data_IF_635042541383
#
_entry.id   IF_635042541383
#
_cell.length_a   1.000
_cell.length_b   1.000
_cell.length_c   1.000
_cell.angle_alpha   90.00
_cell.angle_beta   90.00
_cell.angle_gamma   90.00
#
_symmetry.space_group_name_H-M   'P 1'
#
loop_
_entity.id
_entity.type
_entity.pdbx_description
1 polymer ?
#
# COMPACT_ATOMS: atom_id res chain seq x y z
N UNK A 1 -6.50 -4.62 -15.20
CA UNK A 1 -5.64 -5.84 -15.65
C UNK A 1 -4.69 -6.01 -14.92
N UNK A 2 -4.29 -7.61 -14.83
CA UNK A 2 -3.29 -7.87 -14.00
C UNK A 2 -1.96 -7.91 -14.83
N UNK A 3 -0.97 -7.02 -14.18
CA UNK A 3 0.44 -6.69 -15.24
C UNK A 3 1.52 -7.78 -14.88
N UNK A 4 1.11 -7.99 -13.54
CA UNK A 4 1.99 -9.10 -13.10
C UNK A 4 1.58 -10.57 -12.56
N UNK A 5 1.97 -11.42 -11.69
CA UNK A 5 1.54 -12.92 -11.46
C UNK A 5 1.38 -12.70 -10.34
N UNK A 6 2.16 -12.97 -9.04
CA UNK A 6 1.92 -12.67 -8.05
C UNK A 6 2.34 -10.84 -7.46
N UNK A 7 2.14 -10.77 -5.85
CA UNK A 7 2.29 -9.96 -4.79
C UNK A 7 3.49 -9.34 -4.83
N UNK A 8 4.58 -10.22 -5.29
CA UNK A 8 6.21 -9.87 -4.50
C UNK A 8 6.64 -9.83 -5.94
N UNK A 9 5.82 -9.72 -7.22
CA UNK A 9 6.67 -9.29 -8.33
C UNK A 9 7.09 -7.71 -8.88
N UNK A 10 8.22 -7.22 -9.10
CA UNK A 10 8.38 -5.74 -9.42
C UNK A 10 7.52 -5.51 -10.60
N UNK A 11 7.30 -4.78 -10.98
CA UNK A 11 6.28 -4.38 -12.19
C UNK A 11 7.10 -3.42 -12.79
N UNK A 12 8.18 -4.00 -13.99
CA UNK A 12 9.02 -3.89 -15.11
C UNK A 12 8.37 -2.95 -16.00
N UNK A 13 9.25 -2.21 -16.87
CA UNK A 13 8.63 -2.08 -18.16
C UNK A 13 8.09 -3.29 -19.27
N UNK A 14 8.44 -4.46 -19.00
CA UNK A 14 8.43 -5.63 -19.74
C UNK A 14 7.37 -6.23 -19.51
N UNK A 15 6.46 -5.67 -18.55
CA UNK A 15 5.14 -6.15 -18.30
C UNK A 15 4.23 -5.73 -19.28
N UNK A 16 4.66 -4.17 -19.62
CA UNK A 16 3.57 -3.18 -20.02
C UNK A 16 3.41 -3.27 -21.65
N UNK A 17 2.57 -4.04 -21.98
CA UNK A 17 1.94 -4.32 -23.70
C UNK A 17 0.99 -3.23 -24.43
N UNK A 18 1.05 -3.45 -25.71
CA UNK A 18 0.38 -2.53 -26.23
C UNK A 18 -1.46 -2.68 -25.79
N UNK A 19 -2.02 -3.97 -25.52
CA UNK A 19 -3.11 -4.19 -25.29
C UNK A 19 -3.42 -3.85 -24.27
N UNK A 20 -2.35 -2.95 -22.67
CA UNK A 20 -2.67 -2.53 -21.70
C UNK A 20 -3.39 -0.69 -22.06
N UNK A 21 -3.20 -0.50 -23.54
CA UNK A 21 -4.06 0.98 -23.20
C UNK A 21 -5.71 1.34 -22.69
N UNK A 22 -5.68 2.22 -22.20
CA UNK A 22 -6.82 2.74 -21.70
C UNK A 22 -7.08 1.63 -20.28
N UNK A 23 -6.27 0.47 -19.93
CA UNK A 23 -6.53 -0.25 -18.48
C UNK A 23 -6.34 0.80 -17.29
N UNK A 24 -6.53 0.25 -16.05
CA UNK A 24 -5.75 0.42 -14.86
C UNK A 24 -5.12 -0.75 -14.27
N UNK A 25 -3.55 -0.74 -14.62
CA UNK A 25 -2.65 -1.67 -14.18
C UNK A 25 -2.35 -2.51 -12.84
N UNK A 26 -2.73 -3.54 -12.57
CA UNK A 26 -2.23 -4.03 -11.03
C UNK A 26 -0.57 -4.51 -11.14
N UNK A 27 0.23 -4.06 -10.69
CA UNK A 27 1.44 -4.57 -10.40
C UNK A 27 1.89 -5.36 -8.87
N UNK A 28 3.09 -5.54 -8.60
CA UNK A 28 3.27 -6.15 -7.23
C UNK A 28 3.87 -5.71 -6.38
N UNK A 29 5.07 -5.67 -5.63
CA UNK A 29 5.96 -5.18 -4.56
C UNK A 29 6.04 -4.18 -5.09
N UNK A 30 6.48 -3.89 -6.27
CA UNK A 30 7.62 -2.62 -6.78
C UNK A 30 6.80 -1.78 -8.13
N UNK A 31 6.72 -0.51 -8.25
CA UNK A 31 6.32 -0.17 -9.77
C UNK A 31 7.93 0.82 -9.84
N UNK A 32 8.40 0.57 -11.28
CA UNK A 32 9.81 1.26 -11.56
C UNK A 32 9.64 2.38 -12.35
N UNK A 33 10.37 4.03 -12.34
CA UNK A 33 9.96 4.55 -13.44
C UNK A 33 10.15 4.37 -14.70
N UNK A 34 10.93 3.67 -15.62
CA UNK A 34 10.63 2.96 -16.29
C UNK A 34 9.65 2.23 -16.87
N UNK A 35 8.96 1.61 -15.97
CA UNK A 35 7.50 1.39 -15.92
C UNK A 35 5.94 2.48 -15.89
N UNK A 36 6.43 3.09 -15.18
CA UNK A 36 5.47 4.60 -15.47
C UNK A 36 5.43 4.99 -16.71
N UNK A 37 6.82 5.51 -17.10
CA UNK A 37 7.13 5.88 -18.73
C UNK A 37 6.38 4.85 -19.51
N UNK A 38 6.33 3.82 -19.80
CA UNK A 38 5.93 2.67 -20.79
C UNK A 38 4.25 2.77 -20.27
N UNK A 39 3.63 2.92 -19.33
CA UNK A 39 2.09 2.47 -18.85
C UNK A 39 1.41 3.78 -19.58
N UNK A 40 2.37 4.93 -19.83
CA UNK A 40 2.01 6.38 -20.04
C UNK A 40 2.32 6.34 -21.43
N UNK A 41 3.45 5.59 -22.07
CA UNK A 41 3.62 5.71 -24.04
C UNK A 41 2.34 4.81 -24.21
N UNK A 42 1.90 3.69 -23.71
CA UNK A 42 1.25 2.62 -24.04
C UNK A 42 -0.48 3.25 -24.00
N UNK A 43 -1.00 4.34 -22.78
CA UNK A 43 -1.81 5.18 -22.87
C UNK A 43 -2.59 4.34 -21.56
N UNK A 44 -2.01 3.46 -20.39
CA UNK A 44 -2.42 3.18 -19.65
C UNK A 44 -3.23 4.02 -18.60
N UNK A 45 -4.13 4.18 -17.98
CA UNK A 45 -5.14 5.31 -17.08
C UNK A 45 -4.44 5.13 -15.64
N UNK A 46 -3.97 4.18 -15.15
CA UNK A 46 -3.27 4.10 -14.04
C UNK A 46 -2.74 2.86 -13.86
N UNK A 47 -1.65 2.92 -12.30
CA UNK A 47 -1.23 1.83 -12.10
C UNK A 47 -1.52 1.95 -10.48
N UNK A 48 -1.29 0.85 -9.95
CA UNK A 48 -1.89 -0.05 -8.86
C UNK A 48 -0.52 -0.69 -8.32
N UNK A 49 0.09 -0.57 -7.34
CA UNK A 49 1.60 -1.63 -6.67
C UNK A 49 1.65 -1.53 -5.22
N UNK A 50 2.01 -2.39 -4.71
CA UNK A 50 2.71 -2.38 -3.30
C UNK A 50 3.53 -1.39 -3.24
N UNK A 51 4.27 -1.09 -3.58
CA UNK A 51 5.10 0.64 -3.60
C UNK A 51 5.91 0.82 -4.75
N UNK A 52 6.69 1.81 -4.39
CA UNK A 52 7.21 2.57 -5.21
C UNK A 52 8.61 3.09 -4.45
N UNK A 53 10.08 3.26 -4.85
CA UNK A 53 11.26 4.51 -4.88
C UNK A 53 10.78 5.40 -4.83
N UNK A 54 10.88 6.27 -3.78
CA UNK A 54 11.27 7.97 -3.95
C UNK A 54 11.86 8.40 -5.35
N UNK A 55 13.29 7.88 -5.25
CA UNK A 55 13.88 8.36 -6.79
C UNK A 55 12.92 7.63 -7.93
N UNK A 56 12.66 6.62 -8.29
CA UNK A 56 11.48 6.48 -9.47
C UNK A 56 10.34 7.33 -9.33
N UNK A 57 10.27 7.63 -8.41
CA UNK A 57 9.05 8.90 -8.34
C UNK A 57 9.05 9.85 -9.04
N UNK A 58 10.28 10.20 -8.34
CA UNK A 58 11.02 11.66 -9.05
C UNK A 58 11.20 11.71 -10.02
N UNK A 59 12.09 10.77 -10.81
CA UNK A 59 12.76 10.22 -12.27
C UNK A 59 11.72 10.27 -12.97
N UNK A 60 10.06 10.06 -12.97
CA UNK A 60 9.35 9.89 -13.51
C UNK A 60 8.58 11.14 -13.86
N UNK A 61 8.51 12.20 -12.88
CA UNK A 61 8.05 13.49 -12.60
C UNK A 61 8.58 14.46 -13.28
N UNK A 62 9.93 14.29 -12.92
CA UNK A 62 11.00 15.29 -13.34
C UNK A 62 11.23 16.41 -12.14
N UNK A 63 10.63 15.91 -11.17
CA UNK A 63 10.80 16.91 -9.87
C UNK A 63 10.68 15.90 -8.80
N UNK A 64 11.07 16.75 -7.58
CA UNK A 64 10.78 15.48 -5.88
C UNK A 64 9.19 16.20 -5.42
N UNK A 65 8.18 15.38 -5.18
CA UNK A 65 7.14 15.31 -4.97
C UNK A 65 6.82 15.72 -4.06
N UNK A 66 5.66 16.77 -3.30
CA UNK A 66 5.48 17.39 -2.14
C UNK A 66 4.86 16.32 -1.30
N UNK A 67 5.03 16.59 -0.01
CA UNK A 67 4.70 15.90 1.26
C UNK A 67 3.56 15.93 1.62
N UNK A 68 2.91 16.85 1.00
CA UNK A 68 1.30 17.05 1.71
C UNK A 68 0.28 16.78 0.57
N UNK A 69 0.53 17.25 -0.25
CA UNK A 69 -0.40 17.23 -1.39
C UNK A 69 -0.55 16.50 -2.66
N UNK A 70 -0.90 15.79 -3.13
CA UNK A 70 -1.31 15.15 -4.44
C UNK A 70 -2.57 14.98 -5.20
N UNK A 71 -2.22 14.69 -6.40
CA UNK A 71 -3.55 14.92 -7.34
C UNK A 71 -3.72 16.33 -8.90
N UNK A 72 -2.26 17.09 -8.79
CA UNK A 72 -2.29 18.07 -9.25
C UNK A 72 -0.57 17.81 -10.28
N UNK A 73 0.02 16.97 -10.12
CA UNK A 73 1.08 16.55 -11.16
C UNK A 73 0.53 16.77 -12.48
N UNK A 74 1.38 17.15 -13.35
CA UNK A 74 0.84 17.36 -14.72
C UNK A 74 1.86 15.57 -15.67
N UNK A 75 0.48 14.75 -15.10
CA UNK A 75 1.14 13.62 -15.74
C UNK A 75 -0.51 13.15 -16.28
N UNK A 76 -0.57 11.98 -17.30
CA UNK A 76 -1.78 10.91 -17.92
C UNK A 76 -1.91 10.10 -17.02
N UNK A 77 -1.19 9.71 -16.17
CA UNK A 77 -1.14 8.47 -15.54
C UNK A 77 -1.36 8.74 -13.78
N UNK A 78 -2.91 8.44 -13.02
CA UNK A 78 -3.00 7.94 -11.57
C UNK A 78 -1.79 6.92 -10.98
N UNK A 79 -1.42 6.69 -10.03
CA UNK A 79 -0.36 6.01 -9.42
C UNK A 79 -0.58 6.24 -8.10
N UNK A 80 -1.40 4.48 -7.83
CA UNK A 80 -1.82 4.26 -6.24
C UNK A 80 -0.98 2.91 -5.90
N UNK A 81 -0.38 3.71 -4.43
CA UNK A 81 0.56 2.49 -3.39
C UNK A 81 -0.30 2.11 -2.31
N UNK A 82 0.30 0.71 -2.43
CA UNK A 82 -0.88 0.57 -1.20
C UNK A 82 0.15 -0.25 0.49
N UNK A 83 1.04 -0.05 0.12
CA UNK A 83 2.05 -0.46 1.49
C UNK A 83 3.14 0.92 1.35
N UNK A 84 3.63 1.57 0.97
CA UNK A 84 3.96 2.75 0.38
C UNK A 84 5.40 2.93 0.14
N UNK A 85 6.42 3.81 0.25
CA UNK A 85 7.49 4.12 -0.26
C UNK A 85 8.87 2.67 0.16
N UNK A 86 9.30 2.45 -1.00
CA UNK A 86 9.87 0.89 -0.81
C UNK A 86 9.87 -0.49 -1.65
N UNK A 87 10.44 -1.19 -1.91
CA UNK A 87 9.40 -2.77 -2.32
C UNK A 87 9.36 -3.18 -1.13
N UNK A 88 8.16 -3.26 -1.55
CA UNK A 88 7.04 -4.01 -0.72
C UNK A 88 5.73 -4.58 -1.15
N UNK A 89 6.16 -6.20 -0.79
CA UNK A 89 4.83 -7.11 -2.04
C UNK A 89 3.81 -6.61 -1.09
N UNK A 90 2.34 -6.50 -2.33
CA UNK A 90 1.50 -5.96 -2.07
C UNK A 90 0.68 -7.10 -1.27
N UNK A 91 0.31 -6.55 0.17
CA UNK A 91 -0.67 -7.83 0.61
C UNK A 91 -1.58 -8.77 0.17
N UNK A 92 -1.67 -9.91 0.21
CA UNK A 92 -2.23 -11.35 -0.68
C UNK A 92 -3.66 -10.86 -0.60
N UNK A 93 -4.28 -10.31 0.28
CA UNK A 93 -6.16 -10.36 -0.28
C UNK A 93 -6.26 -9.02 -0.82
N UNK A 94 -5.12 -7.73 -0.60
CA UNK A 94 -5.79 -6.59 -1.39
C UNK A 94 -4.99 -7.42 -2.67
N UNK A 95 -4.24 -8.13 -3.45
CA UNK A 95 -3.88 -8.68 -4.65
C UNK A 95 -5.06 -9.47 -5.21
N UNK A 96 -5.29 -10.80 -4.12
CA UNK A 96 -6.43 -11.24 -4.37
C UNK A 96 -7.57 -10.45 -4.93
N UNK A 97 -8.43 -9.81 -4.19
CA UNK A 97 -9.19 -8.65 -4.70
C UNK A 97 -8.81 -7.83 -5.76
N UNK A 98 -8.20 -7.61 -6.12
CA UNK A 98 -8.12 -6.89 -7.73
C UNK A 98 -7.93 -7.33 -8.83
N UNK A 99 -7.37 -8.57 -8.69
CA UNK A 99 -7.46 -10.07 -9.82
C UNK A 99 -8.66 -10.63 -9.85
N UNK A 100 -9.57 -10.67 -8.46
CA UNK A 100 -11.42 -10.92 -8.88
C UNK A 100 -12.05 -9.89 -10.01
N UNK A 101 -11.04 -8.68 -9.58
CA UNK A 101 -11.73 -7.03 -10.54
C UNK A 101 -10.92 -7.38 -12.15
N UNK A 102 -10.24 -8.23 -12.37
CA UNK A 102 -9.99 -8.39 -13.34
C UNK A 102 -11.36 -8.33 -14.73
N UNK A 103 -10.62 -7.09 -15.42
CA UNK A 103 -11.83 -6.93 -16.35
C UNK A 103 -12.55 -6.24 -16.58
N UNK A 104 -12.77 -6.18 -15.20
CA UNK A 104 -14.02 -4.93 -15.23
C UNK A 104 -13.78 -3.23 -15.52
N UNK A 105 -14.48 -2.83 -15.60
CA UNK A 105 -14.26 -0.70 -15.63
C UNK A 105 -14.18 -0.62 -14.07
N UNK A 106 -13.50 -0.13 -14.01
CA UNK A 106 -13.09 1.14 -12.64
C UNK A 106 -11.94 2.59 -13.27
N UNK A 107 -12.72 2.96 -12.06
CA UNK A 107 -11.96 4.35 -12.11
C UNK A 107 -10.64 4.42 -10.64
N UNK A 108 -9.78 5.44 -11.01
CA UNK A 108 -8.92 5.58 -10.41
C UNK A 108 -8.36 6.90 -9.82
N UNK A 109 -8.31 7.22 -8.59
CA UNK A 109 -8.29 8.74 -8.43
C UNK A 109 -6.65 8.66 -7.24
N UNK A 110 -5.42 9.02 -7.96
CA UNK A 110 -4.14 9.22 -6.74
C UNK A 110 -4.19 10.50 -6.15
N UNK A 111 -5.14 11.34 -5.55
CA UNK A 111 -5.17 12.07 -5.13
C UNK A 111 -5.24 12.21 -3.56
N UNK A 112 -3.86 12.59 -2.71
CA UNK A 112 -3.86 12.49 -1.21
C UNK A 112 -3.94 13.95 -0.90
N UNK A 113 -4.48 13.82 0.15
CA UNK A 113 -4.53 15.27 1.24
C UNK A 113 -4.39 14.50 2.55
N UNK A 114 -3.13 15.08 3.85
CA UNK A 114 -3.50 14.25 5.21
C UNK A 114 -3.62 15.60 5.98
N UNK A 115 -3.63 16.57 5.62
CA UNK A 115 -4.45 17.62 6.87
C UNK A 115 -5.57 18.32 6.48
N UNK A 116 -6.06 19.30 6.85
CA UNK A 116 -7.40 19.63 6.85
C UNK A 116 -7.75 19.57 5.48
N UNK A 117 -9.11 18.51 5.39
CA UNK A 117 -9.34 18.37 4.27
C UNK A 117 -9.66 16.96 3.79
N UNK A 118 -8.91 16.24 4.62
CA UNK A 118 -8.03 14.64 4.17
C UNK A 118 -8.79 14.54 3.07
N UNK A 119 -8.02 14.03 1.87
CA UNK A 119 -8.43 13.18 0.61
C UNK A 119 -7.38 12.01 0.47
N UNK A 120 -8.16 10.44 0.29
CA UNK A 120 -7.61 9.18 0.42
C UNK A 120 -6.90 8.96 -1.52
N UNK A 121 -6.34 8.06 -2.05
CA UNK A 121 -6.27 7.70 -3.19
C UNK A 121 -7.54 6.35 -3.19
N UNK A 122 -8.50 6.82 -4.32
CA UNK A 122 -9.41 5.57 -4.47
C UNK A 122 -9.61 5.01 -5.38
N UNK A 123 -9.91 3.57 -5.53
CA UNK A 123 -10.25 2.91 -6.87
C UNK A 123 -12.05 2.26 -6.35
N UNK A 124 -12.66 2.88 -7.52
CA UNK A 124 -14.18 2.44 -7.84
C UNK A 124 -14.31 1.63 -8.86
N UNK A 125 -14.89 0.35 -8.35
CA UNK A 125 -15.38 -0.71 -9.72
C UNK A 125 -16.88 -0.78 -9.28
N UNK A 126 -17.61 -0.15 -9.93
CA UNK A 126 -18.92 -0.91 -10.23
C UNK A 126 -19.36 -2.23 -10.12
N UNK A 127 -20.52 -2.38 -9.69
CA UNK A 127 -20.80 -3.75 -9.24
C UNK A 127 -22.40 -3.78 -9.22
N UNK A 128 -22.89 -5.16 -10.14
CA UNK A 128 -24.79 -5.11 -9.70
C UNK A 128 -24.83 -5.67 -8.54
N UNK A 129 -25.40 -5.65 -7.81
CA UNK A 129 -25.76 -6.45 -6.73
C UNK A 129 -25.89 -5.90 -5.07
N UNK A 130 -26.28 -5.83 -4.05
CA UNK A 130 -26.17 -5.43 -2.92
C UNK A 130 -24.92 -6.21 -2.39
N UNK A 131 -23.55 -5.37 -2.29
CA UNK A 131 -22.70 -5.75 -1.54
C UNK A 131 -23.07 -6.08 -0.12
N UNK A 132 -22.55 -7.12 0.24
CA UNK A 132 -22.50 -7.31 1.63
C UNK A 132 -21.57 -6.66 2.89
N UNK A 133 -21.55 -5.23 2.59
CA UNK A 133 -20.80 -4.43 3.28
C UNK A 133 -20.64 -4.87 5.23
N UNK A 134 -20.00 -6.03 5.14
CA UNK A 134 -19.74 -6.25 6.50
C UNK A 134 -18.83 -4.89 6.75
N UNK A 135 -19.24 -4.06 8.24
CA UNK A 135 -18.48 -3.14 8.44
C UNK A 135 -18.13 -3.66 9.67
N UNK A 136 -16.35 -3.78 9.27
CA UNK A 136 -15.55 -4.52 10.49
C UNK A 136 -15.67 -3.12 11.03
N UNK A 137 -16.25 -2.98 12.19
CA UNK A 137 -15.90 -2.18 13.28
C UNK A 137 -14.79 -2.30 13.43
N UNK A 138 -13.61 -1.15 13.84
CA UNK A 138 -12.43 -1.05 13.85
C UNK A 138 -12.51 -1.46 15.22
N UNK A 139 -12.26 -3.02 15.29
CA UNK A 139 -11.96 -3.82 17.05
C UNK A 139 -10.62 -2.83 17.34
N UNK A 140 -10.85 -2.40 18.50
CA UNK A 140 -9.43 -2.36 19.02
C UNK A 140 -8.11 -3.17 19.00
N UNK A 141 -6.85 -2.53 18.97
CA UNK A 141 -5.69 -3.76 19.35
C UNK A 141 -6.10 -4.37 20.14
N UNK A 142 -5.81 -5.95 20.21
CA UNK A 142 -6.44 -7.15 21.17
C UNK A 142 -5.31 -8.30 21.11
N UNK A 143 -5.33 -8.75 22.14
CA UNK A 143 -4.65 -9.83 22.48
C UNK A 143 -5.09 -10.79 21.32
N UNK A 144 -4.07 -11.26 20.00
CA UNK A 144 -4.63 -12.18 18.82
C UNK A 144 -4.56 -11.16 17.87
N UNK A 145 -4.94 -9.94 18.04
CA UNK A 145 -5.14 -8.96 16.35
C UNK A 145 -3.98 -9.44 15.38
N UNK A 146 -3.76 -9.86 14.05
CA UNK A 146 -3.14 -9.14 13.21
C UNK A 146 -2.35 -8.33 12.56
N UNK A 147 -0.97 -7.59 13.00
CA UNK A 147 -1.01 -6.28 12.53
C UNK A 147 0.46 -6.69 11.91
N UNK A 148 0.21 -5.50 11.11
CA UNK A 148 1.77 -4.53 10.72
C UNK A 148 2.73 -3.88 11.13
N UNK A 149 4.30 -4.10 11.66
CA UNK A 149 5.19 -3.43 11.86
C UNK A 149 5.01 -1.95 11.04
N UNK A 150 5.07 -0.88 11.36
CA UNK A 150 5.28 0.54 10.57
C UNK A 150 6.80 1.77 11.03
N UNK A 151 7.54 0.72 11.56
CA UNK A 151 8.69 1.20 12.05
C UNK A 151 10.01 0.59 12.23
N UNK A 152 10.82 1.10 11.90
CA UNK A 152 12.10 0.44 11.68
C UNK A 152 12.52 0.12 13.42
N UNK A 153 13.34 -0.99 13.59
CA UNK A 153 13.84 -2.19 12.57
C UNK A 153 12.96 -3.24 11.88
N UNK A 154 11.58 -3.24 12.44
CA UNK A 154 11.01 -3.98 12.11
C UNK A 154 9.75 -4.03 10.80
N UNK A 155 10.29 -2.88 10.21
CA UNK A 155 9.08 -2.06 9.11
C UNK A 155 8.64 -2.92 7.91
N UNK A 156 7.41 -3.46 8.09
CA UNK A 156 6.65 -4.34 7.07
C UNK A 156 6.73 -5.51 7.64
N UNK A 157 7.48 -6.12 8.64
CA UNK A 157 7.22 -7.05 8.97
C UNK A 157 5.99 -7.73 9.65
N UNK A 158 5.08 -8.95 9.41
CA UNK A 158 3.65 -9.14 10.24
C UNK A 158 3.58 -10.02 10.96
N UNK A 159 2.86 -9.84 11.94
CA UNK A 159 2.58 -10.69 13.25
C UNK A 159 1.52 -10.54 14.04
N UNK A 160 1.46 -11.59 15.51
CA UNK A 160 0.47 -11.74 15.74
C UNK A 160 0.53 -10.72 16.87
N UNK A 161 -0.36 -9.97 17.65
CA UNK A 161 -0.39 -9.56 19.09
C UNK A 161 -0.33 -10.69 20.01
N UNK A 162 0.89 -10.41 21.09
CA UNK A 162 0.76 -12.23 22.50
C UNK A 162 0.12 -11.60 23.41
N UNK A 163 0.77 -9.84 23.51
CA UNK A 163 0.70 -9.68 25.00
C UNK A 163 0.39 -8.11 25.10
N UNK A 164 -0.57 -7.43 25.96
CA UNK A 164 -0.88 -6.19 26.16
C UNK A 164 -0.36 -5.35 27.31
N UNK A 165 1.12 -4.98 28.01
CA UNK A 165 1.40 -4.93 29.00
C UNK A 165 1.02 -3.12 29.08
N UNK A 166 0.05 -3.46 30.93
CA UNK A 166 -0.36 -1.71 30.82
C UNK A 166 0.77 -0.97 31.60
N UNK A 167 1.62 -1.80 31.84
CA UNK A 167 2.53 -0.41 32.58
C UNK A 167 3.36 -0.06 31.10
N UNK A 168 3.67 1.36 31.51
CA UNK A 168 4.46 2.17 30.43
C UNK A 168 6.03 1.52 30.65
N UNK A 169 6.63 1.08 29.48
CA UNK A 169 7.96 0.77 29.13
C UNK A 169 8.96 1.92 28.66
N UNK A 170 10.30 1.97 29.64
CA UNK A 170 11.15 2.86 28.90
C UNK A 170 12.20 2.04 27.59
N UNK A 171 11.30 2.73 26.58
CA UNK A 171 11.99 2.37 24.86
C UNK A 171 13.58 3.39 24.89
N UNK A 172 13.93 2.62 24.39
CA UNK A 172 15.69 3.02 23.94
C UNK A 172 15.83 4.91 24.06
N UNK A 173 14.90 5.47 23.26
CA UNK A 173 14.44 6.96 23.70
C UNK A 173 14.27 7.49 24.72
N UNK A 174 14.37 6.70 26.03
CA UNK A 174 14.05 7.21 27.21
C UNK A 174 12.97 7.09 27.81
N UNK A 175 11.41 7.84 26.56
CA UNK A 175 10.50 8.03 26.94
C UNK A 175 9.71 6.65 27.40
N UNK A 176 8.60 7.12 28.07
CA UNK A 176 7.92 5.82 29.05
C UNK A 176 6.58 6.08 27.63
N UNK A 177 6.40 4.58 26.76
CA UNK A 177 5.15 4.59 26.35
C UNK A 177 4.66 2.99 26.54
N UNK A 178 3.13 3.31 25.93
CA UNK A 178 2.45 1.67 26.17
C UNK A 178 3.12 0.87 24.70
N UNK A 179 3.41 -0.09 25.25
CA UNK A 179 4.39 -1.26 24.39
C UNK A 179 2.98 -2.48 23.95
N UNK A 180 3.37 -2.92 22.80
CA UNK A 180 3.16 -4.53 22.87
C UNK A 180 4.05 -5.48 22.01
N UNK A 181 3.73 -6.44 22.46
CA UNK A 181 4.52 -7.92 22.14
C UNK A 181 3.44 -8.59 20.84
N UNK A 182 4.55 -8.73 19.52
CA UNK A 182 3.83 -9.55 18.53
C UNK A 182 4.99 -10.27 18.51
N UNK A 183 4.28 -11.29 18.43
CA UNK A 183 5.02 -12.40 17.69
C UNK A 183 5.25 -12.57 15.94
N UNK A 184 6.33 -12.47 15.09
CA UNK A 184 6.33 -12.14 13.95
C UNK A 184 6.25 -13.73 13.01
N UNK A 185 5.43 -13.25 11.89
CA UNK A 185 5.73 -14.46 11.15
C UNK A 185 6.62 -15.42 10.76
N UNK A 186 7.75 -15.03 11.21
CA UNK A 186 8.98 -15.30 11.36
C UNK A 186 9.48 -16.42 12.59
N UNK A 187 8.67 -16.77 13.47
CA UNK A 187 9.18 -17.10 14.72
C UNK A 187 9.51 -15.93 16.00
N UNK A 188 9.94 -14.86 15.42
CA UNK A 188 10.12 -13.73 16.52
C UNK A 188 9.32 -13.08 17.18
N UNK A 189 9.12 -13.42 18.65
CA UNK A 189 8.81 -12.02 19.42
C UNK A 189 9.51 -10.69 19.67
N UNK A 190 9.18 -9.54 19.39
CA UNK A 190 9.34 -8.38 19.53
C UNK A 190 8.00 -7.61 20.36
N UNK A 191 9.48 -6.43 20.90
CA UNK A 191 8.45 -5.35 22.22
C UNK A 191 8.71 -4.05 21.50
N UNK A 192 7.17 -3.71 21.11
CA UNK A 192 7.25 -2.03 20.14
C UNK A 192 6.91 -1.56 20.61
N UNK A 193 6.50 0.03 20.28
CA UNK A 193 5.78 0.86 20.88
C UNK A 193 4.24 0.61 20.29
N UNK A 194 3.14 0.74 20.97
CA UNK A 194 1.43 0.65 20.29
C UNK A 194 1.59 1.45 18.84
N UNK A 195 2.02 2.62 19.30
CA UNK A 195 2.24 3.30 17.75
C UNK A 195 2.92 2.89 16.62
N UNK A 196 3.47 2.04 16.29
CA UNK A 196 4.37 1.38 15.43
C UNK A 196 3.80 0.44 15.32
N UNK A 197 2.46 -0.10 15.35
CA UNK A 197 2.17 -1.38 14.60
C UNK A 197 0.30 -0.78 13.82
N UNK A 198 0.09 -1.36 12.78
CA UNK A 198 -1.55 -0.91 12.47
C UNK A 198 -1.95 -2.41 12.22
N UNK A 199 -3.39 -2.35 12.47
CA UNK A 199 -4.26 -3.36 12.92
C UNK A 199 -4.76 -4.07 11.23
N UNK A 200 -4.63 -5.40 10.96
CA UNK A 200 -5.11 -6.02 9.61
C UNK A 200 -6.35 -6.88 9.36
#
# INVERSE_FOLDING_TARGET
AMAVQNPGEVLTSRHIKAQHRGCILVGGSLVTATALRRAEQVGARGVICGGILDKDLSDYLGYEIGLAITGHEDIPLSVVVTEGFGEMSMAEKTFALLQSLEGMEASINGSTQIRAGVLRPEIVVPREGKGNVQETAATGLEIGSRVRLIRNPWFGKLGKVTALPVELQRIESEARVRVVEVELDEGRTVTVPRANVEIL
#
